data_IF_437476134300
#
_entry.id   IF_437476134300
#
_cell.length_a   1.000
_cell.length_b   1.000
_cell.length_c   1.000
_cell.angle_alpha   90.00
_cell.angle_beta   90.00
_cell.angle_gamma   90.00
#
_symmetry.space_group_name_H-M   'P 1'
#
loop_
_entity.id
_entity.type
_entity.pdbx_description
1 polymer ?
#
# COMPACT_ATOMS: atom_id res chain seq x y z
N UNK A 1 2.49 -30.67 12.53
CA UNK A 1 1.07 -29.88 12.02
C UNK A 1 1.20 -28.48 13.27
N UNK A 2 2.19 -28.20 13.86
CA UNK A 2 2.36 -26.84 14.59
C UNK A 2 1.05 -26.93 16.06
N UNK A 3 1.08 -28.59 16.59
CA UNK A 3 0.41 -28.85 17.76
C UNK A 3 1.10 -28.80 19.01
N UNK A 4 3.26 -28.84 18.77
CA UNK A 4 3.59 -28.99 19.72
C UNK A 4 4.59 -27.59 19.69
N UNK A 5 5.22 -27.85 18.68
CA UNK A 5 6.02 -26.95 18.04
C UNK A 5 6.00 -26.54 16.23
N UNK A 6 6.21 -25.07 15.84
CA UNK A 6 6.62 -24.88 14.39
C UNK A 6 7.23 -25.80 13.77
N UNK A 7 6.74 -26.07 12.58
CA UNK A 7 7.70 -27.02 11.90
C UNK A 7 8.90 -26.58 10.84
N UNK A 8 8.48 -25.17 10.82
CA UNK A 8 8.81 -24.02 10.30
C UNK A 8 10.05 -23.23 11.60
N UNK A 9 10.49 -23.54 12.71
CA UNK A 9 11.62 -22.54 13.66
C UNK A 9 12.68 -23.20 13.65
N UNK A 10 13.52 -22.34 13.32
CA UNK A 10 15.09 -22.05 12.86
C UNK A 10 15.46 -22.94 14.38
N UNK A 11 16.93 -23.79 14.51
CA UNK A 11 17.49 -24.80 15.65
C UNK A 11 18.23 -23.67 16.55
N UNK A 12 18.78 -22.57 15.89
CA UNK A 12 19.28 -21.65 16.88
C UNK A 12 19.03 -20.93 17.77
N UNK A 13 17.46 -20.89 17.57
CA UNK A 13 16.83 -19.40 18.58
C UNK A 13 16.17 -20.45 19.80
N UNK A 14 15.92 -21.53 19.87
CA UNK A 14 14.86 -22.28 20.86
C UNK A 14 13.45 -21.92 21.02
N UNK A 15 12.91 -22.22 19.90
CA UNK A 15 11.69 -22.06 19.80
C UNK A 15 11.47 -20.25 19.57
N UNK A 16 12.26 -19.36 20.33
CA UNK A 16 12.20 -17.90 20.11
C UNK A 16 11.79 -17.86 18.39
N UNK A 17 10.47 -17.04 18.16
CA UNK A 17 9.81 -16.76 17.15
C UNK A 17 10.55 -15.34 16.19
N UNK A 18 11.46 -15.00 16.38
CA UNK A 18 12.30 -13.50 16.39
C UNK A 18 13.23 -13.03 15.05
N UNK A 19 13.12 -14.20 14.61
CA UNK A 19 14.01 -14.22 12.91
C UNK A 19 13.04 -14.06 12.07
N UNK A 20 12.29 -15.11 11.90
CA UNK A 20 10.81 -15.13 10.80
C UNK A 20 10.53 -13.63 10.25
N UNK A 21 10.50 -12.64 11.45
CA UNK A 21 9.57 -11.60 11.42
C UNK A 21 10.73 -10.38 10.99
N UNK A 22 12.07 -10.40 10.68
CA UNK A 22 13.23 -10.14 10.46
C UNK A 22 12.98 -10.00 9.00
N UNK A 23 12.59 -10.87 8.42
CA UNK A 23 12.73 -11.16 7.14
C UNK A 23 10.93 -10.20 6.42
N UNK A 24 10.14 -9.99 7.27
CA UNK A 24 9.06 -9.23 7.00
C UNK A 24 9.29 -7.65 6.92
N UNK A 25 10.66 -7.62 7.72
CA UNK A 25 10.85 -6.01 7.31
C UNK A 25 11.63 -5.81 5.94
N UNK A 26 11.95 -6.87 5.51
CA UNK A 26 12.59 -6.34 4.02
C UNK A 26 11.14 -6.49 3.00
N UNK A 27 9.89 -6.95 3.15
CA UNK A 27 8.73 -6.71 2.70
C UNK A 27 8.39 -5.24 2.96
N UNK A 28 8.40 -5.11 3.93
CA UNK A 28 8.00 -3.76 4.02
C UNK A 28 9.21 -2.49 3.36
N UNK A 29 9.96 -2.72 3.47
CA UNK A 29 11.06 -1.99 3.04
C UNK A 29 11.40 -2.11 1.16
N UNK A 30 10.96 -3.19 0.86
CA UNK A 30 10.54 -3.16 -0.84
C UNK A 30 9.90 -2.57 -0.92
N UNK A 31 8.70 -2.56 -0.40
CA UNK A 31 7.66 -1.74 -0.68
C UNK A 31 7.36 -0.43 -0.15
N UNK A 32 8.36 0.23 0.35
CA UNK A 32 8.30 1.44 0.93
C UNK A 32 7.29 1.94 1.74
N UNK A 33 6.38 0.84 2.42
CA UNK A 33 4.84 0.78 3.29
C UNK A 33 5.39 1.67 4.14
N UNK A 34 3.71 1.75 4.36
CA UNK A 34 3.83 2.66 5.70
C UNK A 34 2.44 2.90 6.31
N UNK A 35 2.07 2.24 7.05
CA UNK A 35 0.64 2.32 7.92
C UNK A 35 0.59 3.32 9.23
N UNK A 36 -0.55 3.82 10.05
CA UNK A 36 -0.79 4.89 10.42
C UNK A 36 -2.60 4.74 10.53
N UNK A 37 -2.78 3.57 11.77
CA UNK A 37 -4.56 3.43 12.07
C UNK A 37 -4.98 4.70 12.39
N UNK A 38 -4.46 5.26 13.70
CA UNK A 38 -5.51 6.41 13.77
C UNK A 38 -5.61 7.56 12.99
N UNK A 39 -4.48 7.70 11.99
CA UNK A 39 -4.52 9.04 10.57
C UNK A 39 -5.27 8.06 10.12
N UNK A 40 -6.11 7.02 9.02
CA UNK A 40 -6.36 6.30 8.16
C UNK A 40 -5.04 6.65 7.30
N UNK A 41 -3.85 6.33 7.49
CA UNK A 41 -2.85 6.62 6.64
C UNK A 41 -2.05 5.09 6.20
N UNK A 42 -2.21 4.81 4.68
CA UNK A 42 -1.61 4.12 4.02
C UNK A 42 -0.82 4.22 3.31
N UNK A 43 0.61 4.11 2.65
CA UNK A 43 1.13 4.30 1.84
C UNK A 43 2.24 3.04 1.29
N UNK A 44 2.25 3.50 0.04
CA UNK A 44 3.50 2.83 -1.02
C UNK A 44 4.73 2.92 -1.57
N UNK A 45 5.67 2.87 -1.34
CA UNK A 45 7.00 3.86 -2.25
C UNK A 45 7.64 2.69 -2.41
N UNK A 46 6.91 1.81 -3.57
CA UNK A 46 8.17 0.65 -3.87
C UNK A 46 9.77 0.79 -4.35
N UNK A 47 10.71 0.47 -3.82
CA UNK A 47 12.22 0.51 -4.17
C UNK A 47 12.43 -0.68 -5.28
N UNK A 48 11.52 -1.91 -5.60
CA UNK A 48 11.82 -3.11 -6.26
C UNK A 48 11.31 -2.86 -7.29
N UNK A 49 11.93 -3.05 -8.42
CA UNK A 49 10.67 -3.11 -9.67
C UNK A 49 9.86 -1.83 -9.43
N UNK A 50 9.71 -0.45 -9.37
CA UNK A 50 9.07 0.68 -8.87
C UNK A 50 8.15 0.92 -10.29
N UNK A 51 8.64 0.44 -11.80
CA UNK A 51 7.81 0.06 -12.57
C UNK A 51 7.06 -0.92 -13.17
N UNK A 52 6.75 -1.97 -12.12
CA UNK A 52 6.02 -2.92 -12.25
C UNK A 52 5.92 -3.82 -10.87
N UNK A 53 5.12 -3.00 -9.94
CA UNK A 53 5.43 -3.65 -8.58
C UNK A 53 3.93 -4.13 -8.00
N UNK A 54 3.89 -5.67 -7.01
CA UNK A 54 2.96 -6.01 -6.65
C UNK A 54 3.18 -6.46 -5.39
N UNK A 55 2.61 -6.41 -4.28
CA UNK A 55 2.31 -6.47 -2.75
C UNK A 55 1.41 -7.13 -2.33
N UNK A 56 1.32 -7.57 -0.92
CA UNK A 56 0.36 -7.44 -0.63
C UNK A 56 0.53 -6.89 0.61
N UNK A 57 -0.70 -6.09 1.24
CA UNK A 57 -0.66 -5.59 2.92
C UNK A 57 -1.67 -5.85 3.79
N UNK A 58 -1.16 -5.55 5.07
CA UNK A 58 -2.14 -6.26 6.39
C UNK A 58 -2.41 -4.80 7.25
N UNK A 59 -3.69 -4.18 7.62
CA UNK A 59 -3.67 -3.08 8.68
C UNK A 59 -4.02 -3.52 9.73
N UNK A 60 -4.96 -3.11 10.67
CA UNK A 60 -5.61 -3.87 11.56
C UNK A 60 -6.98 -3.88 11.80
N UNK A 61 -7.46 -3.59 10.26
CA UNK A 61 -8.93 -4.27 10.23
C UNK A 61 -9.26 -5.40 9.41
N UNK A 62 -7.63 -5.23 8.54
CA UNK A 62 -7.71 -6.38 7.22
C UNK A 62 -6.98 -6.29 6.04
N UNK A 63 -6.85 -7.13 4.94
CA UNK A 63 -5.63 -6.91 4.77
C UNK A 63 -6.15 -7.08 2.68
N UNK A 64 -5.44 -7.14 2.15
CA UNK A 64 -5.21 -6.93 0.25
C UNK A 64 -4.51 -7.37 -0.04
N UNK A 65 -4.19 -6.39 -1.46
CA UNK A 65 -2.91 -6.41 -2.72
C UNK A 65 -3.03 -5.28 -3.29
N UNK A 66 -1.63 -4.48 -3.46
CA UNK A 66 -1.44 -3.34 -3.82
C UNK A 66 -0.91 -4.19 -5.19
N UNK A 67 -1.11 -2.89 -6.72
CA UNK A 67 -0.58 -3.07 -7.73
C UNK A 67 -0.11 -2.24 -7.44
N UNK A 68 1.10 -1.45 -8.49
CA UNK A 68 1.63 0.01 -9.06
C UNK A 68 2.37 -0.51 -10.25
N UNK A 69 2.30 -0.02 -10.98
CA UNK A 69 2.83 0.37 -12.80
C UNK A 69 3.02 1.77 -13.27
N UNK A 70 4.36 1.90 -13.74
CA UNK A 70 4.91 3.07 -13.99
C UNK A 70 5.11 2.73 -15.65
N UNK A 71 4.97 3.63 -16.27
CA UNK A 71 4.99 3.52 -17.96
C UNK A 71 4.98 5.37 -18.63
N UNK A 72 6.09 5.52 -19.30
CA UNK A 72 5.87 7.15 -19.49
C UNK A 72 6.21 7.95 -18.49
N UNK A 73 5.23 8.91 -19.03
CA UNK A 73 5.03 10.12 -17.35
C UNK A 73 3.80 10.06 -17.11
N UNK A 74 3.35 8.50 -16.47
CA UNK A 74 1.95 8.02 -16.15
C UNK A 74 2.25 6.79 -15.05
N UNK A 75 1.75 6.73 -13.92
CA UNK A 75 1.68 5.86 -12.69
C UNK A 75 0.23 5.49 -12.75
N UNK A 76 0.01 4.20 -12.43
CA UNK A 76 -1.85 3.74 -12.15
C UNK A 76 -1.46 2.96 -10.96
N UNK A 77 -2.12 2.71 -9.89
CA UNK A 77 -2.56 1.95 -9.08
C UNK A 77 -3.49 1.30 -8.46
N UNK A 78 -3.27 0.38 -7.84
CA UNK A 78 -4.95 -0.32 -7.45
C UNK A 78 -4.58 -1.18 -6.20
N UNK A 79 -5.29 -1.17 -5.31
CA UNK A 79 -6.08 -1.84 -3.62
C UNK A 79 -7.19 -2.06 -3.60
N UNK A 80 -7.09 -3.63 -3.48
CA UNK A 80 -8.09 -4.33 -3.23
C UNK A 80 -7.74 -4.87 -1.73
N UNK A 81 -9.51 -5.11 -1.26
CA UNK A 81 -9.26 -5.73 0.16
C UNK A 81 -10.01 -7.34 -0.06
N UNK A 82 -8.99 -7.57 0.37
CA UNK A 82 -9.00 -9.68 0.99
C UNK A 82 -9.90 -10.25 1.95
N UNK A 83 -9.67 -9.49 2.64
CA UNK A 83 -10.71 -9.73 3.77
C UNK A 83 -10.53 -8.35 4.89
N UNK A 84 -11.79 -8.24 5.49
CA UNK A 84 -11.81 -7.25 6.72
C UNK A 84 -12.52 -5.66 5.85
N UNK A 85 -11.67 -4.89 6.03
CA UNK A 85 -11.75 -3.33 6.16
C UNK A 85 -10.45 -2.65 5.87
N UNK A 86 -10.66 -1.76 5.26
CA UNK A 86 -9.65 -0.60 5.02
C UNK A 86 -10.23 0.58 5.12
N UNK A 87 -10.07 1.28 6.05
CA UNK A 87 -10.46 2.58 6.15
C UNK A 87 -9.21 3.90 5.84
N UNK A 88 -9.34 4.84 4.94
CA UNK A 88 -7.90 5.77 4.45
C UNK A 88 -9.07 6.83 4.64
N UNK A 89 -7.88 7.73 5.34
CA UNK A 89 -7.93 9.19 5.09
C UNK A 89 -6.83 9.88 4.17
N UNK A 90 -5.73 9.31 3.85
CA UNK A 90 -5.20 9.50 3.31
C UNK A 90 -4.32 8.20 2.58
N UNK A 91 -4.04 8.11 1.25
CA UNK A 91 -3.17 7.41 0.34
C UNK A 91 -1.93 7.94 0.16
N UNK A 92 -0.91 7.73 0.29
CA UNK A 92 0.13 8.10 0.06
C UNK A 92 1.34 7.22 -0.74
N UNK A 93 1.33 7.41 -2.00
CA UNK A 93 2.46 6.90 -3.18
C UNK A 93 3.51 7.86 -3.85
N UNK A 94 4.35 6.88 -3.77
CA UNK A 94 5.67 7.20 -4.05
C UNK A 94 6.09 8.25 -5.66
N UNK A 95 6.35 9.28 -5.69
CA UNK A 95 6.51 8.92 -7.40
C UNK A 95 8.08 9.11 -7.96
N UNK A 96 8.67 8.86 -9.25
CA UNK A 96 10.07 9.23 -9.59
C UNK A 96 10.29 10.08 -9.45
N UNK A 97 12.10 9.86 -8.84
CA UNK A 97 13.03 11.14 -9.13
C UNK A 97 12.40 11.79 -10.67
N UNK A 98 12.98 12.68 -10.40
CA UNK A 98 12.53 14.17 -11.29
C UNK A 98 11.19 14.74 -11.50
N UNK A 99 10.36 13.82 -11.01
CA UNK A 99 9.04 14.18 -11.29
C UNK A 99 9.02 15.98 -10.34
N UNK A 100 8.53 16.71 -10.59
CA UNK A 100 7.89 17.36 -9.70
C UNK A 100 6.61 17.87 -9.33
N UNK A 101 6.44 19.31 -8.59
CA UNK A 101 5.23 18.87 -7.61
C UNK A 101 3.84 19.64 -8.96
N UNK A 102 4.20 19.61 -10.03
CA UNK A 102 2.87 19.39 -10.90
C UNK A 102 2.53 17.80 -11.42
N UNK A 103 1.75 17.49 -10.84
CA UNK A 103 1.02 16.13 -10.81
C UNK A 103 -0.42 16.40 -11.19
N UNK A 104 -0.98 15.65 -12.08
CA UNK A 104 -2.47 15.18 -11.68
C UNK A 104 -2.66 13.71 -11.63
N UNK A 105 -3.54 13.92 -10.40
CA UNK A 105 -4.33 12.77 -9.84
C UNK A 105 -5.75 12.22 -9.73
N UNK A 106 -6.29 11.20 -10.33
CA UNK A 106 -7.89 10.88 -10.18
C UNK A 106 -8.18 9.66 -9.46
N UNK A 107 -9.20 9.20 -8.60
CA UNK A 107 -9.15 8.32 -7.67
C UNK A 107 -10.75 7.47 -8.38
N UNK A 108 -10.30 6.61 -8.55
CA UNK A 108 -12.10 5.66 -9.23
C UNK A 108 -12.18 4.18 -7.75
N UNK A 109 -13.45 4.32 -7.34
CA UNK A 109 -13.86 3.12 -6.84
C UNK A 109 -14.84 2.52 -7.39
N UNK A 110 -14.68 1.51 -7.88
CA UNK A 110 -15.65 0.29 -9.23
C UNK A 110 -16.04 1.16 -10.36
N UNK A 111 -14.81 1.56 -10.51
CA UNK A 111 -14.59 2.72 -11.84
C UNK A 111 -15.28 4.28 -11.70
N UNK A 112 -16.10 4.42 -10.87
CA UNK A 112 -16.79 5.40 -10.86
C UNK A 112 -15.45 6.72 -9.91
N UNK A 113 -14.88 8.08 -10.65
CA UNK A 113 -14.55 8.89 -10.07
C UNK A 113 -15.39 9.71 -8.52
N UNK A 114 -14.40 9.12 -7.42
CA UNK A 114 -14.13 9.89 -5.91
C UNK A 114 -13.49 11.16 -6.01
N UNK A 115 -14.07 12.39 -5.03
CA UNK A 115 -13.84 13.37 -4.86
C UNK A 115 -12.51 13.15 -4.18
N UNK A 116 -11.35 13.63 -4.75
CA UNK A 116 -9.80 13.67 -3.46
C UNK A 116 -8.99 15.11 -3.47
N UNK A 117 -8.84 15.32 -2.42
CA UNK A 117 -7.41 16.95 -2.39
C UNK A 117 -6.08 15.81 -2.71
N UNK A 118 -5.24 16.75 -3.75
CA UNK A 118 -3.95 15.62 -3.81
C UNK A 118 -2.97 17.21 -3.55
N UNK A 119 -1.47 16.47 -2.55
CA UNK A 119 -0.34 17.38 -2.67
C UNK A 119 0.60 16.71 -2.84
N UNK A 120 1.80 17.58 -3.11
CA UNK A 120 3.09 16.53 -2.85
C UNK A 120 3.95 17.13 -2.27
N UNK A 121 4.34 16.26 -1.16
CA UNK A 121 5.30 16.50 -0.80
C UNK A 121 6.46 15.22 -0.43
N UNK A 122 8.20 15.83 -0.45
CA UNK A 122 9.43 15.12 -0.29
C UNK A 122 9.14 14.19 -1.30
N UNK A 123 8.96 14.39 -2.57
CA UNK A 123 8.64 13.00 -4.08
C UNK A 123 7.54 12.41 -4.06
N UNK A 124 6.50 12.71 -2.96
CA UNK A 124 4.87 11.58 -2.69
C UNK A 124 3.82 12.24 -3.05
N UNK A 125 3.09 11.92 -3.45
CA UNK A 125 1.84 12.29 -3.92
C UNK A 125 1.15 11.56 -2.88
N UNK A 126 0.05 12.77 -2.03
CA UNK A 126 -0.46 12.63 -1.12
C UNK A 126 -2.22 12.30 -1.59
N UNK A 127 -3.00 11.52 -1.58
CA UNK A 127 -4.05 11.56 -2.05
C UNK A 127 -5.12 11.20 -0.49
N UNK A 128 -5.85 12.41 -0.48
CA UNK A 128 -6.97 12.77 0.80
C UNK A 128 -8.22 12.98 0.54
N UNK A 129 -8.83 11.46 1.30
CA UNK A 129 -10.34 11.74 1.05
C UNK A 129 -10.63 12.19 2.72
N UNK A 130 -11.38 13.39 2.72
CA UNK A 130 -11.63 14.03 3.70
C UNK A 130 -12.90 13.70 4.53
N UNK A 131 -13.69 13.48 3.65
CA UNK A 131 -14.68 12.60 4.41
C UNK A 131 -14.10 10.91 4.79
N UNK A 132 -13.11 10.48 4.28
CA UNK A 132 -12.76 9.17 4.81
C UNK A 132 -13.15 8.17 3.04
N UNK A 133 -12.42 6.76 3.55
CA UNK A 133 -12.54 6.36 2.39
C UNK A 133 -13.08 4.67 3.05
N UNK A 134 -14.21 4.04 2.62
CA UNK A 134 -13.81 2.58 3.55
C UNK A 134 -13.89 1.78 2.61
N UNK A 135 -12.74 1.00 2.47
CA UNK A 135 -13.22 -0.41 1.16
C UNK A 135 -12.99 -1.57 2.28
N UNK A 136 -13.75 -2.69 1.44
CA UNK A 136 -14.55 -3.90 2.35
C UNK A 136 -14.50 -5.45 1.30
N UNK A 137 -13.68 -6.56 1.94
CA UNK A 137 -13.71 -7.77 1.43
C UNK A 137 -14.97 -7.73 0.44
N UNK A 138 -14.82 -8.02 -0.92
CA UNK A 138 -15.88 -8.36 -2.05
C UNK A 138 -16.34 -7.26 -1.95
N UNK A 139 -16.18 -5.76 -1.82
CA UNK A 139 -16.05 -4.86 -2.30
C UNK A 139 -15.43 -4.34 -3.31
N UNK A 140 -15.55 -3.11 -3.90
CA UNK A 140 -14.94 -2.46 -5.54
C UNK A 140 -13.49 -2.30 -4.81
N UNK A 141 -12.82 -2.73 -5.65
CA UNK A 141 -11.29 -1.47 -5.90
C UNK A 141 -11.00 -0.55 -5.87
N UNK A 142 -10.29 -0.13 -5.22
CA UNK A 142 -9.69 1.67 -5.29
C UNK A 142 -8.72 1.70 -6.09
N UNK A 143 -8.61 2.24 -7.65
CA UNK A 143 -7.78 2.54 -8.60
C UNK A 143 -7.21 4.15 -8.60
N UNK A 144 -6.17 4.56 -8.52
CA UNK A 144 -5.48 5.71 -9.18
C UNK A 144 -4.64 5.82 -10.01
N UNK A 145 -5.10 6.98 -10.89
CA UNK A 145 -4.13 7.23 -12.09
C UNK A 145 -3.79 8.38 -11.85
N UNK A 146 -2.24 8.43 -12.18
CA UNK A 146 -1.25 9.24 -11.99
C UNK A 146 -0.58 9.94 -13.34
N UNK A 147 -0.59 11.38 -13.78
CA UNK A 147 0.51 11.68 -14.81
C UNK A 147 1.44 12.75 -14.33
N UNK A 148 2.39 13.34 -14.67
CA UNK A 148 3.08 14.17 -14.37
C UNK A 148 3.94 14.90 -15.91
#
# INVERSE_FOLDING_TARGET
DGTRRSPWNEIECGDHYVRPMAAWYMLEAAGGRVYHAPKGLLGFEPTVTPEHFRSFFITAAGWGGFSQRRKGSAQSNELSVAWGEVTLSTLRLGLPDGVGESVTAAAYVGGAETPVETRVEDGRLLIDWPEGLVLTAGGDDLSVRITW
#
